data_IF_423212748187
#
_entry.id   IF_423212748187
#
_cell.length_a   1.000
_cell.length_b   1.000
_cell.length_c   1.000
_cell.angle_alpha   90.00
_cell.angle_beta   90.00
_cell.angle_gamma   90.00
#
_symmetry.space_group_name_H-M   'P 1'
#
loop_
_entity.id
_entity.type
_entity.pdbx_description
1 polymer ?
#
# COMPACT_ATOMS: atom_id res chain seq x y z
N UNK A 1 -9.94 0.68 -14.71
CA UNK A 1 -10.51 2.03 -13.88
C UNK A 1 -9.65 1.72 -12.79
N UNK A 2 -9.22 2.91 -12.38
CA UNK A 2 -8.71 3.32 -11.11
C UNK A 2 -9.01 3.46 -9.98
N UNK A 3 -10.46 3.14 -10.04
CA UNK A 3 -11.62 3.93 -8.39
C UNK A 3 -11.02 2.83 -7.13
N UNK A 4 -10.87 1.65 -7.40
CA UNK A 4 -10.60 1.14 -6.31
C UNK A 4 -9.06 1.34 -5.69
N UNK A 5 -8.46 1.42 -6.51
CA UNK A 5 -6.52 2.22 -6.22
C UNK A 5 -6.78 3.01 -5.19
N UNK A 6 -7.46 4.19 -5.93
CA UNK A 6 -7.76 5.61 -5.40
C UNK A 6 -8.06 5.51 -4.23
N UNK A 7 -9.52 4.63 -3.89
CA UNK A 7 -9.93 4.58 -2.48
C UNK A 7 -8.62 3.71 -1.44
N UNK A 8 -8.41 2.80 -2.21
CA UNK A 8 -7.43 1.95 -0.86
C UNK A 8 -6.24 3.06 -0.67
N UNK A 9 -5.99 3.94 -1.27
CA UNK A 9 -4.79 4.57 -1.34
C UNK A 9 -5.45 5.70 -0.74
N UNK A 10 -5.70 6.31 0.02
CA UNK A 10 -6.95 7.59 0.04
C UNK A 10 -7.03 6.69 1.53
N UNK A 11 -7.39 5.46 2.02
CA UNK A 11 -7.71 5.05 3.38
C UNK A 11 -6.06 4.79 3.88
N UNK A 12 -4.93 4.24 3.25
CA UNK A 12 -3.60 4.12 3.42
C UNK A 12 -3.41 5.64 4.22
N UNK A 13 -3.48 6.74 3.49
CA UNK A 13 -2.88 8.10 3.39
C UNK A 13 -3.43 8.30 4.57
N UNK A 14 -4.77 8.52 5.11
CA UNK A 14 -5.27 8.82 5.92
C UNK A 14 -4.94 8.20 7.61
N UNK A 15 -4.57 6.84 6.90
CA UNK A 15 -3.82 6.41 8.52
C UNK A 15 -2.72 6.94 8.56
N UNK A 16 -1.69 7.15 7.77
CA UNK A 16 -0.52 7.25 7.92
C UNK A 16 -0.63 8.70 7.96
N UNK A 17 -1.42 9.61 8.01
CA UNK A 17 -1.16 10.97 8.27
C UNK A 17 -0.17 11.52 6.93
N UNK A 18 -0.21 11.15 5.75
CA UNK A 18 0.76 11.47 4.53
C UNK A 18 -0.51 11.60 3.30
N UNK A 19 0.22 12.32 2.13
CA UNK A 19 -1.26 12.96 1.36
C UNK A 19 -0.66 11.40 -0.08
N UNK A 20 -1.43 11.78 -1.01
CA UNK A 20 -1.20 11.50 -2.13
C UNK A 20 -0.28 11.47 -3.29
N UNK A 21 0.33 12.85 -3.44
CA UNK A 21 1.19 13.56 -3.46
C UNK A 21 2.81 13.14 -3.05
N UNK A 22 2.91 12.62 -1.97
CA UNK A 22 3.94 12.27 -1.07
C UNK A 22 4.03 11.18 -1.81
N UNK A 23 3.01 9.67 -1.53
CA UNK A 23 3.34 8.41 -1.84
C UNK A 23 4.01 8.21 -3.08
N UNK A 24 3.43 9.66 -4.35
CA UNK A 24 3.66 9.18 -5.99
C UNK A 24 5.41 9.84 -5.74
N UNK A 25 5.93 10.28 -4.58
CA UNK A 25 6.87 11.20 -5.17
C UNK A 25 8.19 9.95 -4.89
N UNK A 26 9.40 10.67 -5.27
CA UNK A 26 10.61 9.83 -4.98
C UNK A 26 10.67 9.79 -3.55
N UNK A 27 10.50 10.51 -3.07
CA UNK A 27 10.61 10.39 -1.34
C UNK A 27 10.77 8.88 -0.76
N UNK A 28 12.06 8.68 0.16
CA UNK A 28 11.90 7.05 0.43
C UNK A 28 11.76 7.17 2.40
N UNK A 29 11.47 8.17 2.79
CA UNK A 29 11.00 8.13 4.04
C UNK A 29 10.18 6.67 4.72
N UNK A 30 10.75 6.48 5.65
CA UNK A 30 9.96 5.32 6.11
C UNK A 30 8.37 5.29 5.87
N UNK A 31 8.30 5.95 6.38
CA UNK A 31 6.53 6.40 6.72
C UNK A 31 6.20 6.18 5.31
N UNK A 32 6.28 7.09 3.93
CA UNK A 32 6.35 6.77 2.73
C UNK A 32 6.58 5.38 2.03
N UNK A 33 7.25 4.51 2.73
CA UNK A 33 7.79 3.43 2.26
C UNK A 33 6.46 2.60 2.57
N UNK A 34 6.44 2.48 4.09
CA UNK A 34 5.64 1.74 4.23
C UNK A 34 3.75 1.67 3.66
N UNK A 35 3.63 3.17 3.98
CA UNK A 35 2.77 3.44 3.03
C UNK A 35 1.83 2.97 1.49
N UNK A 36 3.57 2.88 0.70
CA UNK A 36 3.37 2.29 -0.54
C UNK A 36 3.20 1.00 -0.11
N UNK A 37 4.06 0.11 0.07
CA UNK A 37 3.83 -1.23 0.26
C UNK A 37 2.27 -1.52 0.74
N UNK A 38 2.23 -1.21 1.99
CA UNK A 38 0.74 -1.21 2.32
C UNK A 38 -0.44 -1.19 1.30
N UNK A 39 -0.44 -0.11 0.32
CA UNK A 39 -1.59 -0.13 -0.46
C UNK A 39 -1.07 -1.06 -1.82
N UNK A 40 0.03 -1.33 -1.75
CA UNK A 40 -0.32 -2.83 -2.72
C UNK A 40 -0.27 -3.65 -1.90
N UNK A 41 -0.10 -4.18 -0.89
CA UNK A 41 -0.60 -5.51 -0.18
C UNK A 41 -2.29 -5.76 -0.33
N UNK A 42 -2.60 -4.49 0.06
CA UNK A 42 -4.44 -4.20 0.46
C UNK A 42 -5.08 -4.45 -0.91
N UNK A 43 -4.21 -3.94 -2.33
CA UNK A 43 -4.65 -3.89 -3.74
C UNK A 43 -4.77 -5.62 -3.93
N UNK A 44 -3.79 -6.18 -3.41
CA UNK A 44 -4.30 -7.66 -3.64
C UNK A 44 -3.45 -8.23 -4.86
N UNK A 45 -2.96 -9.41 -4.77
CA UNK A 45 -2.51 -9.85 -5.74
C UNK A 45 -3.03 -9.80 -7.10
N UNK A 46 -2.09 -9.68 -8.39
CA UNK A 46 -2.64 -9.05 -9.91
C UNK A 46 -3.27 -7.88 -9.44
N UNK A 47 -2.81 -6.73 -9.06
CA UNK A 47 -3.32 -5.47 -9.19
C UNK A 47 -1.34 -4.80 -9.15
N UNK A 48 -0.81 -5.83 -9.01
CA UNK A 48 0.87 -4.78 -9.14
C UNK A 48 0.98 -3.64 -10.34
N UNK A 49 0.46 -4.00 -11.20
CA UNK A 49 0.22 -3.06 -12.32
C UNK A 49 -0.40 -1.81 -12.45
N UNK A 50 -1.38 -2.17 -10.95
CA UNK A 50 -2.40 -0.91 -11.28
C UNK A 50 -1.81 0.22 -10.07
N UNK A 51 -1.30 -0.37 -9.36
CA UNK A 51 -0.38 -0.05 -8.39
C UNK A 51 0.73 0.92 -8.55
N UNK A 52 1.76 0.51 -9.55
CA UNK A 52 2.84 0.76 -10.24
C UNK A 52 2.25 2.38 -10.87
N UNK A 53 1.49 1.84 -11.71
CA UNK A 53 1.10 3.16 -12.27
C UNK A 53 0.49 4.06 -11.41
N UNK A 54 -0.26 3.95 -10.62
CA UNK A 54 -0.93 5.34 -9.69
C UNK A 54 0.41 5.95 -8.98
N UNK A 55 1.45 4.73 -8.39
CA UNK A 55 2.37 5.70 -7.74
C UNK A 55 3.53 6.13 -8.75
N UNK A 56 3.15 5.92 -9.85
CA UNK A 56 4.47 6.49 -10.99
C UNK A 56 5.47 5.76 -11.06
N UNK A 57 5.60 4.50 -10.85
CA UNK A 57 6.49 3.26 -10.52
C UNK A 57 6.60 2.08 -11.77
N UNK A 58 7.65 1.91 -11.89
CA UNK A 58 7.89 0.82 -12.91
C UNK A 58 7.27 -0.68 -12.16
N UNK A 59 6.75 -1.35 -13.23
CA UNK A 59 5.84 -2.72 -12.74
C UNK A 59 6.75 -3.55 -11.82
N UNK A 60 8.25 -4.03 -12.64
CA UNK A 60 8.68 -5.09 -11.72
C UNK A 60 9.16 -4.82 -10.62
N UNK A 61 9.47 -3.23 -10.45
CA UNK A 61 9.95 -2.55 -9.01
C UNK A 61 8.94 -3.14 -7.79
N UNK A 62 7.11 -3.01 -8.35
CA UNK A 62 5.98 -3.24 -7.50
C UNK A 62 6.21 -4.66 -7.00
N UNK A 63 6.66 -5.42 -8.12
CA UNK A 63 6.17 -6.98 -7.86
C UNK A 63 7.31 -7.64 -6.70
N UNK A 64 8.93 -7.02 -7.10
CA UNK A 64 10.21 -7.30 -6.10
C UNK A 64 9.58 -6.56 -4.54
N UNK A 65 8.47 -5.56 -4.78
CA UNK A 65 8.74 -4.68 -3.45
C UNK A 65 7.00 -5.92 -2.27
N UNK A 66 6.49 -6.14 -3.01
CA UNK A 66 5.77 -7.54 -2.63
C UNK A 66 5.96 -8.33 -2.42
N UNK A 67 6.97 -8.46 -3.03
CA UNK A 67 7.83 -10.45 -2.75
C UNK A 67 8.82 -10.29 -1.36
N UNK A 68 9.03 -8.98 -1.09
CA UNK A 68 9.90 -8.27 -0.35
C UNK A 68 9.44 -8.26 1.41
N UNK A 69 8.26 -7.75 0.66
CA UNK A 69 7.37 -6.71 1.92
C UNK A 69 7.02 -8.17 2.69
N UNK A 70 6.24 -8.87 1.93
CA UNK A 70 5.40 -10.16 2.69
C UNK A 70 6.62 -10.91 3.23
N UNK A 71 8.24 -11.12 2.59
CA UNK A 71 9.13 -11.71 3.45
C UNK A 71 8.86 -11.38 4.78
N UNK A 72 9.28 -10.08 4.76
CA UNK A 72 9.84 -9.07 5.83
C UNK A 72 8.39 -9.46 7.30
N UNK A 73 7.81 -9.42 6.34
CA UNK A 73 6.29 -9.76 7.56
C UNK A 73 6.26 -10.92 8.19
N UNK A 74 6.13 -11.89 7.64
CA UNK A 74 6.65 -13.22 8.32
C UNK A 74 7.44 -13.42 9.22
N UNK A 75 8.71 -12.25 9.48
CA UNK A 75 8.98 -11.97 10.89
C UNK A 75 9.39 -10.94 11.35
N UNK A 76 8.06 -10.05 11.44
CA UNK A 76 7.88 -8.98 11.73
C UNK A 76 6.36 -9.43 12.50
N UNK A 77 6.01 -9.83 13.67
CA UNK A 77 4.86 -9.84 14.05
C UNK A 77 4.10 -8.20 14.08
N UNK A 78 4.48 -7.23 14.43
CA UNK A 78 3.87 -6.08 14.62
C UNK A 78 3.45 -5.42 13.52
N UNK A 79 4.26 -5.62 12.79
CA UNK A 79 3.69 -5.60 11.11
C UNK A 79 2.83 -5.99 10.25
N UNK A 80 2.78 -7.33 10.52
CA UNK A 80 1.79 -8.27 10.35
C UNK A 80 0.47 -8.22 10.96
N UNK A 81 0.54 -7.28 12.21
CA UNK A 81 -0.70 -7.00 12.68
C UNK A 81 -1.33 -5.83 12.57
N UNK A 82 -0.50 -4.99 12.16
CA UNK A 82 -0.83 -3.85 11.67
C UNK A 82 -1.42 -3.67 10.61
N UNK A 83 -0.89 -4.56 9.72
CA UNK A 83 -1.74 -5.07 8.15
C UNK A 83 -2.98 -5.78 8.39
N UNK A 84 -3.14 -6.63 9.10
CA UNK A 84 -4.36 -7.07 9.73
C UNK A 84 -5.36 -6.24 10.25
N UNK A 85 -5.01 -5.41 10.75
CA UNK A 85 -5.90 -3.99 11.52
C UNK A 85 -6.24 -3.17 10.53
N UNK A 86 -5.03 -2.90 9.28
CA UNK A 86 -5.44 -2.24 7.81
C UNK A 86 -6.76 -2.58 7.44
N UNK A 87 -6.44 -3.96 7.04
CA UNK A 87 -7.24 -4.45 6.14
C UNK A 87 -8.20 -4.91 6.63
N UNK A 88 -9.01 -5.20 8.01
CA UNK A 88 -10.00 -4.87 8.74
C UNK A 88 -11.10 -3.57 8.36
N UNK A 89 -9.92 -2.18 8.96
CA UNK A 89 -10.69 -0.93 8.44
C UNK A 89 -10.92 -0.96 6.99
N UNK A 90 -10.36 -1.04 6.13
CA UNK A 90 -10.75 -1.19 4.43
C UNK A 90 -11.98 -1.28 4.57
N UNK A 91 -12.34 -2.81 5.12
CA UNK A 91 -13.55 -3.13 4.78
C UNK A 91 -14.51 -2.00 4.99
N UNK A 92 -14.74 -1.78 6.29
CA UNK A 92 -15.20 -0.11 6.90
C UNK A 92 -15.47 1.00 6.41
N UNK A 93 -14.46 1.30 5.97
CA UNK A 93 -14.02 2.49 4.80
C UNK A 93 -14.77 2.49 3.42
N UNK A 94 -14.81 1.03 2.74
CA UNK A 94 -15.49 1.04 1.38
C UNK A 94 -17.06 0.73 1.86
N UNK A 95 -17.25 0.58 2.47
CA UNK A 95 -18.87 0.12 3.19
C UNK A 95 -19.09 1.55 3.69
N UNK A 96 -18.74 2.84 4.61
CA UNK A 96 -19.05 4.07 4.96
C UNK A 96 -18.71 4.89 3.95
#
# INVERSE_FOLDING_TARGET
MNHEIETIANYVCEYYGVTADMIKSPNRQYELVKARNMLLLLAGQGKDYKVATYLNRDRTTMVNNRKNFLGNMRYNKPLEKEFIRLKKGLIQYEIA
#
